data_IF_046638053993
#
_entry.id   IF_046638053993
#
_cell.length_a   1.000
_cell.length_b   1.000
_cell.length_c   1.000
_cell.angle_alpha   90.00
_cell.angle_beta   90.00
_cell.angle_gamma   90.00
#
_symmetry.space_group_name_H-M   'P 1'
#
loop_
_entity.id
_entity.type
_entity.pdbx_description
1 polymer ?
#
# COMPACT_ATOMS: atom_id res chain seq x y z
N UNK A 1 2.09 -49.07 27.53
CA UNK A 1 2.24 -48.38 26.45
C UNK A 1 1.45 -46.77 26.58
N UNK A 2 0.86 -47.10 27.98
CA UNK A 2 0.18 -45.63 28.41
C UNK A 2 1.18 -44.50 28.63
N UNK A 3 2.24 -44.75 29.34
CA UNK A 3 3.42 -43.47 29.77
C UNK A 3 4.21 -43.03 27.94
N UNK A 4 3.85 -44.14 27.05
CA UNK A 4 4.61 -42.93 26.10
C UNK A 4 3.85 -42.55 25.02
N UNK A 5 2.50 -42.63 25.09
CA UNK A 5 1.38 -41.95 24.59
C UNK A 5 1.41 -40.56 25.46
N UNK A 6 1.15 -40.13 26.40
CA UNK A 6 1.57 -39.04 27.18
C UNK A 6 3.00 -37.83 27.09
N UNK A 7 3.99 -38.64 26.55
CA UNK A 7 4.77 -38.05 26.07
C UNK A 7 4.91 -37.19 25.03
N UNK A 8 4.94 -38.35 24.13
CA UNK A 8 4.21 -38.03 22.93
C UNK A 8 2.99 -36.48 22.77
N UNK A 9 1.87 -37.01 23.25
CA UNK A 9 0.51 -35.92 23.55
C UNK A 9 1.51 -34.68 24.06
N UNK A 10 1.97 -34.58 25.27
CA UNK A 10 3.09 -33.87 25.75
C UNK A 10 3.52 -33.22 24.73
N UNK A 11 4.54 -33.97 24.08
CA UNK A 11 5.65 -33.24 22.78
C UNK A 11 5.32 -32.10 22.16
N UNK A 12 3.85 -32.95 21.78
CA UNK A 12 3.08 -31.81 20.86
C UNK A 12 2.44 -30.77 21.08
N UNK A 13 2.16 -30.56 22.49
CA UNK A 13 1.44 -29.58 22.91
C UNK A 13 2.69 -28.57 23.30
N UNK A 14 3.66 -28.83 23.64
CA UNK A 14 5.04 -27.94 24.10
C UNK A 14 5.14 -27.38 22.96
N UNK A 15 5.17 -28.20 21.62
CA UNK A 15 5.62 -27.50 20.26
C UNK A 15 4.82 -26.00 20.06
N UNK A 16 3.37 -26.53 20.52
CA UNK A 16 2.33 -25.59 20.35
C UNK A 16 2.10 -24.46 21.09
N UNK A 17 3.41 -24.22 21.37
CA UNK A 17 3.05 -23.40 22.77
C UNK A 17 4.15 -21.73 22.72
N UNK A 18 5.15 -21.81 21.54
CA UNK A 18 6.06 -20.60 21.56
C UNK A 18 5.31 -19.59 20.05
N UNK A 19 4.46 -19.02 20.42
CA UNK A 19 4.35 -18.27 19.56
C UNK A 19 2.86 -17.37 19.47
N UNK A 20 2.86 -16.58 20.80
CA UNK A 20 1.05 -17.01 20.75
C UNK A 20 1.18 -15.20 20.55
N UNK A 21 2.47 -14.12 20.11
CA UNK A 21 2.10 -12.76 19.68
C UNK A 21 3.36 -12.10 19.22
N UNK A 22 3.23 -11.66 18.49
CA UNK A 22 4.18 -10.80 17.50
C UNK A 22 4.34 -9.05 18.07
N UNK A 23 5.25 -8.78 18.62
CA UNK A 23 4.99 -7.11 19.01
C UNK A 23 6.15 -6.38 18.55
N UNK A 24 5.72 -5.44 18.05
CA UNK A 24 6.67 -4.82 16.96
C UNK A 24 6.84 -3.35 18.03
N UNK A 25 8.22 -2.76 18.16
CA UNK A 25 8.58 -1.52 18.73
C UNK A 25 7.80 -0.50 18.40
N UNK A 26 7.87 0.64 19.58
CA UNK A 26 7.32 1.96 18.69
C UNK A 26 8.61 2.30 17.95
N UNK A 27 8.32 2.90 16.77
CA UNK A 27 9.45 3.34 15.77
C UNK A 27 9.15 5.10 15.74
N UNK A 28 10.36 5.78 16.36
CA UNK A 28 10.50 6.83 16.34
C UNK A 28 11.59 6.98 14.57
N UNK A 29 10.93 7.79 13.43
CA UNK A 29 11.16 8.05 12.08
C UNK A 29 11.76 9.19 12.44
N UNK A 30 12.90 9.10 10.89
CA UNK A 30 12.92 10.76 10.03
C UNK A 30 13.45 10.66 9.03
N UNK A 31 12.78 11.38 7.94
CA UNK A 31 13.36 11.21 6.48
C UNK A 31 14.03 12.27 6.19
N UNK A 32 14.72 12.02 5.78
CA UNK A 32 15.89 13.07 5.04
C UNK A 32 16.14 12.95 3.46
N UNK A 33 15.88 13.84 2.85
CA UNK A 33 16.72 14.07 1.23
C UNK A 33 18.22 13.39 1.06
N UNK A 34 18.47 12.42 0.54
CA UNK A 34 19.29 11.71 0.57
C UNK A 34 20.94 12.60 0.08
N UNK A 35 20.78 13.65 -0.93
CA UNK A 35 21.04 14.58 -1.35
C UNK A 35 21.49 15.38 -0.38
N UNK A 36 20.80 16.64 -0.08
CA UNK A 36 20.90 17.84 0.53
C UNK A 36 20.67 17.62 2.18
N UNK A 37 20.31 16.11 2.41
CA UNK A 37 20.24 15.80 4.39
C UNK A 37 18.90 16.56 5.19
N UNK A 38 18.24 17.38 4.41
CA UNK A 38 17.23 18.36 4.54
C UNK A 38 15.81 17.64 5.28
N UNK A 39 15.18 17.85 6.28
CA UNK A 39 14.36 16.66 6.08
C UNK A 39 13.33 16.82 5.16
N UNK A 40 12.20 15.71 5.09
CA UNK A 40 11.32 15.85 4.15
C UNK A 40 10.01 15.84 5.13
N UNK A 41 9.12 16.58 4.47
CA UNK A 41 7.94 16.82 4.85
C UNK A 41 6.95 16.22 4.15
N UNK A 42 5.51 15.75 4.79
CA UNK A 42 4.90 15.37 3.63
C UNK A 42 5.02 13.66 3.30
N UNK A 43 5.79 12.76 3.42
CA UNK A 43 6.22 11.68 3.23
C UNK A 43 5.39 10.75 3.60
N UNK A 44 4.76 9.91 2.85
CA UNK A 44 3.89 8.97 2.89
C UNK A 44 4.69 7.66 3.66
N UNK A 45 4.80 7.01 5.13
CA UNK A 45 5.39 5.79 5.58
C UNK A 45 4.04 4.97 5.89
N UNK A 46 4.86 3.97 5.13
CA UNK A 46 4.28 2.53 5.25
C UNK A 46 5.16 1.85 6.03
N UNK A 47 4.66 0.71 7.13
CA UNK A 47 5.59 -0.12 7.44
C UNK A 47 5.05 -1.40 7.46
N UNK A 48 4.84 -2.46 7.03
CA UNK A 48 5.00 -4.05 6.83
C UNK A 48 5.34 -5.03 7.46
N UNK A 49 5.07 -5.96 8.39
CA UNK A 49 5.43 -6.88 8.79
C UNK A 49 4.99 -8.50 7.78
N UNK A 50 6.56 -9.07 7.37
CA UNK A 50 5.76 -10.22 6.50
C UNK A 50 5.80 -11.62 7.27
N UNK A 51 5.15 -12.43 7.72
CA UNK A 51 5.08 -13.59 8.65
C UNK A 51 4.60 -14.79 8.18
N UNK A 52 5.48 -15.83 8.71
CA UNK A 52 5.04 -17.21 7.66
C UNK A 52 4.44 -17.96 8.76
N UNK A 53 3.11 -18.81 8.35
CA UNK A 53 2.78 -19.57 9.06
C UNK A 53 3.08 -21.08 8.53
N UNK A 54 3.53 -22.08 9.09
CA UNK A 54 3.74 -23.38 9.01
C UNK A 54 2.39 -23.81 9.39
N UNK A 55 1.31 -24.31 7.58
CA UNK A 55 0.36 -25.35 8.22
C UNK A 55 1.10 -26.87 7.37
N UNK A 56 -0.82 -27.27 7.62
CA UNK A 56 -0.52 -28.58 7.10
C UNK A 56 -0.97 -28.60 5.67
N UNK A 57 -0.88 -27.57 5.01
CA UNK A 57 -0.74 -27.52 3.23
C UNK A 57 0.71 -26.75 2.91
N UNK A 58 1.77 -26.76 3.63
CA UNK A 58 2.59 -25.85 3.79
C UNK A 58 2.49 -24.54 3.85
N UNK A 59 3.77 -23.99 3.79
CA UNK A 59 4.00 -22.57 3.84
C UNK A 59 3.17 -21.55 4.03
N UNK A 60 2.46 -20.75 4.24
CA UNK A 60 1.73 -19.31 3.87
C UNK A 60 1.72 -17.94 4.67
N UNK A 61 2.57 -17.44 3.31
CA UNK A 61 2.93 -15.88 3.82
C UNK A 61 1.82 -15.08 4.36
N UNK A 62 2.01 -14.05 4.97
CA UNK A 62 0.96 -12.99 5.41
C UNK A 62 1.34 -11.46 5.30
N UNK A 63 1.19 -10.62 4.90
CA UNK A 63 1.42 -9.44 5.08
C UNK A 63 0.90 -8.30 6.10
N UNK A 64 1.30 -7.67 7.28
CA UNK A 64 0.65 -7.34 8.07
C UNK A 64 1.23 -5.32 8.17
N UNK A 65 -0.05 -4.73 8.34
CA UNK A 65 0.53 -2.98 7.99
C UNK A 65 0.57 -3.09 9.21
N UNK A 66 1.99 -2.19 10.21
CA UNK A 66 2.33 -1.95 11.22
C UNK A 66 1.71 -0.61 11.48
N UNK A 67 2.23 0.39 10.36
CA UNK A 67 1.92 1.91 10.53
C UNK A 67 0.42 1.88 10.96
N UNK A 68 0.33 3.00 11.75
CA UNK A 68 -0.93 3.86 11.48
C UNK A 68 -1.67 4.46 10.61
N UNK A 69 -2.88 4.17 10.24
CA UNK A 69 -3.90 4.72 9.03
C UNK A 69 -2.91 6.37 8.68
N UNK A 70 -2.67 6.50 7.21
CA UNK A 70 -2.25 8.58 6.99
C UNK A 70 -1.11 8.87 8.07
N UNK A 71 0.06 7.56 8.38
CA UNK A 71 1.14 7.84 8.77
C UNK A 71 2.18 8.59 7.79
N UNK A 72 2.60 9.83 7.88
CA UNK A 72 3.21 10.80 7.37
C UNK A 72 4.63 11.71 8.43
N UNK A 73 5.35 12.16 7.56
CA UNK A 73 6.04 13.23 8.17
C UNK A 73 5.43 14.19 8.56
N UNK A 74 5.88 15.14 9.54
CA UNK A 74 5.81 16.03 9.61
C UNK A 74 7.18 17.71 8.64
N UNK A 75 6.60 18.42 9.35
CA UNK A 75 7.83 19.55 8.24
C UNK A 75 9.23 19.86 9.10
N UNK A 76 9.12 18.79 9.68
CA UNK A 76 10.90 18.27 10.35
C UNK A 76 11.19 17.01 9.89
N UNK A 77 10.56 16.41 9.24
CA UNK A 77 10.80 14.95 8.29
C UNK A 77 10.62 13.76 9.51
N UNK A 78 9.91 14.10 10.72
CA UNK A 78 9.56 13.23 11.58
C UNK A 78 8.67 12.66 11.79
N UNK A 79 8.25 10.71 12.00
CA UNK A 79 7.13 10.24 11.95
C UNK A 79 7.22 9.45 13.35
N UNK A 80 6.20 8.57 13.62
CA UNK A 80 5.92 7.94 14.86
C UNK A 80 4.69 6.96 14.64
N UNK A 81 5.70 5.78 15.04
CA UNK A 81 4.57 4.19 14.46
C UNK A 81 4.18 3.77 16.07
N UNK A 82 3.45 3.90 16.82
CA UNK A 82 3.62 2.74 17.78
C UNK A 82 3.49 1.55 18.06
N UNK A 83 3.49 1.39 19.12
CA UNK A 83 4.20 -0.37 19.53
C UNK A 83 2.61 -0.88 19.05
N UNK A 84 2.90 -1.96 18.39
CA UNK A 84 1.80 -2.96 17.76
C UNK A 84 1.91 -4.49 18.40
N UNK A 85 0.92 -5.21 18.48
CA UNK A 85 0.72 -6.55 19.28
C UNK A 85 -0.11 -7.33 18.43
N UNK A 86 1.01 -8.23 17.31
CA UNK A 86 -0.16 -8.71 16.46
C UNK A 86 -0.39 -10.38 16.75
N UNK A 87 -2.07 -10.85 17.57
CA UNK A 87 -2.33 -11.79 17.70
C UNK A 87 -2.12 -12.90 16.57
N UNK A 88 -2.36 -13.91 16.62
CA UNK A 88 -2.07 -15.52 15.55
C UNK A 88 -2.73 -15.16 14.88
N UNK A 89 -3.22 -14.73 13.56
CA UNK A 89 -4.24 -14.96 13.15
C UNK A 89 -5.10 -16.63 13.08
N UNK A 90 -6.23 -16.83 13.13
CA UNK A 90 -7.23 -17.38 13.97
C UNK A 90 -6.50 -18.73 12.36
N UNK A 91 -6.99 -18.39 11.14
CA UNK A 91 -6.32 -19.37 10.25
C UNK A 91 -5.69 -18.85 9.43
N UNK A 92 -5.16 -20.07 8.86
CA UNK A 92 -4.79 -21.08 8.55
C UNK A 92 -4.46 -21.51 10.28
N UNK A 93 -4.53 -22.84 10.25
CA UNK A 93 -4.61 -23.52 11.78
C UNK A 93 -2.75 -24.08 10.98
N UNK A 94 -1.73 -23.08 12.03
CA UNK A 94 -0.34 -23.66 11.97
C UNK A 94 0.27 -23.87 13.12
N UNK A 95 1.37 -24.55 13.04
CA UNK A 95 2.13 -25.27 13.98
C UNK A 95 3.14 -24.25 14.24
N UNK A 96 3.21 -23.27 14.11
CA UNK A 96 4.15 -22.11 14.58
C UNK A 96 3.74 -20.67 13.29
N UNK A 97 4.21 -19.80 14.12
CA UNK A 97 3.90 -18.35 13.03
C UNK A 97 5.23 -17.53 13.42
N UNK A 98 6.43 -17.28 12.63
CA UNK A 98 7.46 -16.60 12.23
C UNK A 98 7.74 -15.07 11.55
N UNK A 99 8.05 -14.27 12.27
CA UNK A 99 8.47 -12.85 11.30
C UNK A 99 9.63 -12.98 10.46
N UNK A 100 9.37 -12.75 9.37
CA UNK A 100 10.45 -13.13 7.97
C UNK A 100 10.87 -11.61 7.69
N UNK A 101 10.53 -11.05 7.52
CA UNK A 101 10.51 -9.77 6.93
C UNK A 101 9.93 -8.75 7.50
N UNK A 102 10.53 -7.43 8.31
CA UNK A 102 10.27 -5.97 8.11
C UNK A 102 10.47 -5.36 7.44
N UNK A 103 9.36 -4.28 6.39
CA UNK A 103 10.06 -3.29 5.55
C UNK A 103 9.88 -2.21 6.34
N UNK A 104 9.97 -0.50 6.19
CA UNK A 104 9.55 0.17 6.30
C UNK A 104 10.25 1.39 5.63
N UNK A 105 9.18 2.01 4.32
CA UNK A 105 9.19 2.98 3.67
C UNK A 105 8.72 4.10 3.86
N UNK A 106 9.41 5.20 3.27
CA UNK A 106 8.53 6.17 3.15
C UNK A 106 8.94 7.14 1.57
N UNK A 107 7.95 7.51 0.80
CA UNK A 107 7.18 7.91 -0.54
C UNK A 107 6.91 9.71 -0.59
N UNK A 108 7.45 10.11 -1.41
CA UNK A 108 7.24 11.73 -1.56
C UNK A 108 6.13 11.17 -2.77
N UNK A 109 5.47 12.85 -2.72
CA UNK A 109 4.57 13.04 -4.11
C UNK A 109 5.42 13.51 -5.54
N UNK A 110 6.69 14.11 -5.47
CA UNK A 110 7.71 13.94 -6.43
C UNK A 110 8.94 12.55 -7.27
N UNK A 111 8.18 11.39 -6.57
CA UNK A 111 8.86 10.07 -7.31
C UNK A 111 10.10 9.90 -6.05
N UNK A 112 10.18 10.74 -5.00
CA UNK A 112 11.63 10.18 -4.07
C UNK A 112 11.06 9.28 -3.10
N UNK A 113 11.79 8.15 -2.54
CA UNK A 113 11.83 7.75 -1.23
C UNK A 113 12.73 6.70 -0.87
N UNK A 114 12.42 6.05 0.00
CA UNK A 114 13.69 5.09 0.40
C UNK A 114 13.14 4.09 1.09
N UNK A 115 13.64 3.02 1.41
CA UNK A 115 12.84 1.94 2.73
C UNK A 115 13.99 0.81 2.91
N UNK A 116 13.75 1.05 3.97
CA UNK A 116 15.04 0.02 5.03
C UNK A 116 13.68 -1.02 5.10
N UNK A 117 14.77 -2.47 4.38
CA UNK A 117 14.13 -3.92 4.93
C UNK A 117 15.18 -4.91 5.96
N UNK A 118 14.58 -5.14 7.00
CA UNK A 118 15.03 -6.66 7.97
C UNK A 118 14.46 -7.64 7.82
N UNK A 119 15.52 -8.44 7.79
CA UNK A 119 15.47 -9.47 8.19
C UNK A 119 16.42 -10.57 8.64
N UNK A 120 16.49 -11.72 8.71
CA UNK A 120 16.96 -12.60 9.80
C UNK A 120 17.50 -12.41 11.00
N UNK A 121 18.53 -12.34 11.61
CA UNK A 121 19.12 -11.48 13.34
C UNK A 121 18.69 -10.01 13.11
N UNK A 122 18.66 -9.46 12.47
CA UNK A 122 18.78 -7.64 12.43
C UNK A 122 16.71 -7.52 12.50
N UNK A 123 16.16 -8.73 11.97
CA UNK A 123 14.84 -8.88 12.63
C UNK A 123 14.72 -9.25 13.85
N UNK A 124 15.05 -10.37 14.69
CA UNK A 124 15.19 -10.60 15.53
C UNK A 124 15.46 -9.53 16.89
N UNK A 125 16.60 -9.13 16.62
CA UNK A 125 17.14 -7.67 17.40
C UNK A 125 15.95 -6.77 17.41
N UNK A 126 15.30 -6.09 16.37
CA UNK A 126 14.66 -5.40 16.27
C UNK A 126 13.18 -5.63 16.89
N UNK A 127 12.47 -6.88 16.57
CA UNK A 127 11.34 -6.85 17.70
C UNK A 127 11.62 -7.31 19.16
N UNK A 128 13.21 -7.30 19.24
CA UNK A 128 13.66 -7.54 20.94
C UNK A 128 13.27 -5.88 21.57
N UNK A 129 13.43 -4.93 20.64
CA UNK A 129 13.53 -3.81 20.99
C UNK A 129 12.06 -2.82 21.86
N UNK A 130 12.34 -2.53 22.77
CA UNK A 130 10.93 -1.72 23.64
C UNK A 130 10.95 -0.49 22.09
N UNK A 131 11.59 0.38 21.43
CA UNK A 131 11.38 1.69 20.83
C UNK A 131 13.05 1.33 20.07
N UNK A 132 12.35 1.82 19.12
CA UNK A 132 13.98 2.06 17.57
C UNK A 132 13.87 3.46 17.65
N UNK A 133 14.58 3.99 17.20
CA UNK A 133 14.92 5.34 16.27
C UNK A 133 15.86 5.22 15.07
N UNK A 134 15.58 5.38 14.04
CA UNK A 134 16.05 5.40 12.32
C UNK A 134 15.74 6.10 11.54
N UNK A 135 16.36 6.59 10.75
CA UNK A 135 16.27 7.09 9.58
C UNK A 135 16.18 6.65 8.23
N UNK A 136 15.16 7.32 7.38
CA UNK A 136 15.40 6.45 5.89
C UNK A 136 15.95 8.04 5.45
N UNK A 137 17.32 7.43 3.95
CA UNK A 137 16.86 8.66 3.41
C UNK A 137 16.03 8.53 2.00
N UNK A 138 15.60 9.25 1.51
CA UNK A 138 14.76 9.26 0.48
C UNK A 138 15.32 10.00 -0.59
N UNK A 139 15.97 9.33 -1.70
CA UNK A 139 16.38 9.83 -3.17
C UNK A 139 15.63 9.23 -4.16
N UNK A 140 15.94 9.98 -5.74
CA UNK A 140 14.95 8.84 -6.79
C UNK A 140 14.57 7.92 -6.73
N UNK A 141 13.71 7.60 -6.80
CA UNK A 141 12.94 6.16 -7.31
C UNK A 141 12.70 5.39 -8.81
N UNK A 142 13.71 4.99 -8.83
CA UNK A 142 13.45 4.73 -10.26
C UNK A 142 12.44 3.12 -10.42
N UNK A 143 11.56 3.44 -11.39
CA UNK A 143 10.85 2.48 -11.84
C UNK A 143 10.62 2.33 -13.28
N UNK A 144 10.38 1.23 -13.50
CA UNK A 144 9.37 0.84 -14.90
C UNK A 144 8.28 1.38 -15.17
N UNK A 145 7.38 1.23 -16.12
CA UNK A 145 6.29 1.99 -16.47
C UNK A 145 5.40 1.40 -15.81
N UNK A 146 5.68 -0.48 -16.37
CA UNK A 146 4.56 -1.23 -15.74
C UNK A 146 4.41 -1.28 -13.97
N UNK A 147 5.63 -1.59 -13.69
CA UNK A 147 6.22 -0.87 -12.26
C UNK A 147 4.98 0.38 -11.75
N UNK A 148 5.34 1.02 -12.43
CA UNK A 148 4.71 2.59 -11.97
C UNK A 148 3.15 2.63 -12.21
N UNK A 149 2.76 2.07 -12.93
CA UNK A 149 1.57 1.53 -13.13
C UNK A 149 0.70 0.71 -12.01
N UNK A 150 1.57 -0.25 -11.69
CA UNK A 150 0.93 -1.10 -10.58
C UNK A 150 1.05 -0.30 -9.48
N UNK A 151 2.07 0.19 -9.15
CA UNK A 151 1.89 1.34 -7.92
C UNK A 151 0.56 2.33 -7.85
N UNK A 152 0.19 2.92 -9.09
CA UNK A 152 -1.19 3.67 -9.16
C UNK A 152 -1.95 3.12 -8.89
N UNK A 153 -2.23 1.92 -9.75
CA UNK A 153 -3.11 0.81 -9.15
C UNK A 153 -3.40 0.55 -7.64
N UNK A 154 -2.59 0.35 -7.20
CA UNK A 154 -2.55 0.19 -5.49
C UNK A 154 -3.17 1.28 -4.71
N UNK A 155 -2.34 2.63 -5.05
CA UNK A 155 -2.85 3.93 -4.77
C UNK A 155 -4.63 4.26 -4.53
N UNK A 156 -5.22 3.78 -6.11
CA UNK A 156 -6.48 4.15 -6.28
C UNK A 156 -7.27 2.91 -5.64
N UNK A 157 -6.48 1.78 -5.59
CA UNK A 157 -7.64 0.94 -4.65
C UNK A 157 -7.40 1.23 -3.07
N UNK A 158 -6.53 1.66 -2.76
CA UNK A 158 -6.41 2.45 -0.94
C UNK A 158 -7.52 3.16 -1.05
N UNK A 159 -7.34 4.39 -1.64
CA UNK A 159 -8.11 5.18 -1.65
C UNK A 159 -9.80 4.84 -1.65
N UNK A 160 -10.20 3.65 -2.87
CA UNK A 160 -11.26 3.67 -2.93
C UNK A 160 -11.96 2.24 -1.28
N UNK A 161 -10.88 1.20 -1.15
CA UNK A 161 -11.21 0.07 -0.64
C UNK A 161 -10.59 -0.03 0.92
N UNK A 162 -9.67 1.16 1.15
CA UNK A 162 -8.95 1.33 2.34
C UNK A 162 -8.11 0.36 2.49
N UNK A 163 -7.73 -0.59 1.24
CA UNK A 163 -6.48 -1.73 0.84
C UNK A 163 -5.71 -1.44 -0.18
N UNK A 164 -4.22 -1.68 0.69
CA UNK A 164 -3.74 -1.35 0.12
C UNK A 164 -2.81 -2.77 -1.12
N UNK A 165 -3.26 -3.63 -0.41
CA UNK A 165 -3.29 -5.26 -0.97
C UNK A 165 -4.43 -5.83 -0.57
N UNK A 166 -4.45 -7.21 -1.13
CA UNK A 166 -5.52 -8.53 -1.04
C UNK A 166 -5.69 -8.41 0.87
N UNK A 167 -4.51 -8.78 1.09
CA UNK A 167 -4.26 -9.46 2.54
C UNK A 167 -3.93 -8.26 3.78
N UNK A 168 -4.32 -7.23 3.67
CA UNK A 168 -3.61 -5.78 4.48
C UNK A 168 -5.49 -5.54 4.39
N UNK A 169 -6.45 -5.65 5.83
CA UNK A 169 -7.34 -4.70 6.28
C UNK A 169 -7.33 -4.06 6.17
N UNK A 170 -8.58 -2.98 5.78
CA UNK A 170 -9.19 -1.78 5.23
C UNK A 170 -8.98 -0.58 5.98
N UNK A 171 -8.34 0.14 5.91
CA UNK A 171 -8.32 1.63 6.60
C UNK A 171 -9.56 2.11 6.58
N UNK A 172 -10.79 2.11 7.60
CA UNK A 172 -11.69 2.70 7.86
C UNK A 172 -11.82 3.99 6.79
N UNK A 173 -12.50 4.60 6.05
CA UNK A 173 -12.96 5.98 5.95
C UNK A 173 -11.72 5.70 4.10
N UNK A 174 -10.89 4.67 3.96
CA UNK A 174 -10.14 4.76 2.71
C UNK A 174 -8.82 5.68 3.02
N UNK A 175 -8.80 6.91 2.10
CA UNK A 175 -7.42 7.60 2.20
C UNK A 175 -8.80 9.17 2.91
N UNK A 176 -8.00 9.83 3.29
CA UNK A 176 -7.17 11.18 3.73
C UNK A 176 -7.47 11.96 2.90
N UNK A 177 -7.97 13.60 2.96
CA UNK A 177 -8.29 14.88 1.61
C UNK A 177 -6.45 15.03 1.29
N UNK A 178 -5.45 14.56 1.92
CA UNK A 178 -4.29 14.48 1.63
C UNK A 178 -3.48 13.48 0.68
N UNK A 179 -4.05 12.11 1.26
CA UNK A 179 -3.72 10.32 0.54
C UNK A 179 -4.45 10.79 -0.99
N UNK A 180 -5.91 11.23 -0.82
CA UNK A 180 -6.29 11.51 -1.94
C UNK A 180 -5.74 12.54 -2.95
N UNK A 181 -5.33 13.66 -2.57
CA UNK A 181 -4.24 14.64 -3.44
C UNK A 181 -2.78 14.02 -3.89
N UNK A 182 -2.25 13.41 -2.85
CA UNK A 182 -0.99 12.64 -3.06
C UNK A 182 -1.19 11.56 -4.19
N UNK A 183 -2.36 10.80 -4.40
CA UNK A 183 -2.52 9.85 -5.44
C UNK A 183 -3.50 10.27 -7.05
N UNK A 184 -3.68 11.98 -6.70
CA UNK A 184 -4.80 11.92 -7.87
C UNK A 184 -3.10 12.89 -8.28
N UNK A 185 -2.22 13.98 -7.69
CA UNK A 185 -0.91 14.27 -8.25
C UNK A 185 -0.09 13.12 -9.01
N UNK A 186 0.08 12.00 -8.34
CA UNK A 186 0.87 11.09 -8.54
C UNK A 186 0.15 10.15 -10.42
N UNK A 187 -1.14 10.08 -10.48
CA UNK A 187 -1.79 9.91 -11.45
C UNK A 187 -1.93 10.81 -12.70
N UNK A 188 -1.34 12.39 -12.69
CA UNK A 188 -1.32 13.22 -13.24
C UNK A 188 -0.03 13.28 -13.97
N UNK A 189 1.06 13.47 -12.78
CA UNK A 189 2.10 13.19 -12.98
C UNK A 189 2.52 12.35 -14.02
N UNK A 190 1.91 10.55 -13.62
CA UNK A 190 2.43 10.29 -15.28
C UNK A 190 1.78 9.91 -16.05
N UNK A 191 0.39 10.46 -16.52
CA UNK A 191 -0.06 10.43 -18.01
C UNK A 191 0.20 11.93 -18.73
N UNK A 192 0.96 13.40 -17.56
CA UNK A 192 2.05 14.03 -18.31
C UNK A 192 2.46 13.30 -18.80
N UNK A 193 3.77 12.59 -18.10
CA UNK A 193 4.90 12.09 -18.79
C UNK A 193 4.72 11.04 -19.65
N UNK A 194 4.13 10.21 -19.88
CA UNK A 194 3.33 9.53 -21.10
C UNK A 194 3.44 10.15 -22.10
N UNK A 195 2.49 11.40 -21.99
CA UNK A 195 2.12 12.27 -23.17
C UNK A 195 1.04 11.39 -24.15
N UNK A 196 1.95 11.17 -25.37
CA UNK A 196 0.83 10.40 -26.55
C UNK A 196 1.22 9.24 -26.08
N UNK A 197 0.66 7.85 -25.79
CA UNK A 197 1.12 6.19 -25.72
C UNK A 197 1.47 5.79 -27.06
N UNK A 198 2.72 5.34 -27.12
CA UNK A 198 3.19 4.88 -28.57
C UNK A 198 3.11 3.66 -28.85
N UNK A 199 3.08 2.76 -27.91
CA UNK A 199 3.02 1.53 -27.62
C UNK A 199 1.86 0.75 -27.31
N UNK A 200 1.54 -0.40 -27.71
CA UNK A 200 0.41 -1.50 -27.15
C UNK A 200 0.19 -1.41 -25.50
N UNK A 201 1.42 -1.38 -24.71
CA UNK A 201 1.41 -1.29 -22.80
C UNK A 201 0.98 0.08 -22.47
N UNK A 202 1.89 0.91 -23.25
CA UNK A 202 1.37 2.24 -23.49
C UNK A 202 0.01 2.85 -22.94
N UNK A 203 -0.70 2.33 -24.12
CA UNK A 203 -2.28 2.62 -24.47
C UNK A 203 -2.82 1.90 -23.22
N UNK A 204 -2.49 0.98 -22.77
CA UNK A 204 -2.84 -0.10 -21.84
C UNK A 204 -2.97 0.52 -20.64
N UNK A 205 -1.98 1.25 -20.42
CA UNK A 205 -1.69 1.83 -18.90
C UNK A 205 -2.03 3.44 -18.86
N UNK A 206 -1.91 4.32 -20.17
CA UNK A 206 -2.56 5.47 -20.07
C UNK A 206 -4.24 5.37 -20.04
N UNK A 207 -5.33 4.27 -20.76
CA UNK A 207 -6.53 4.22 -20.63
C UNK A 207 -6.66 3.76 -19.12
N UNK A 208 -5.81 2.96 -18.42
CA UNK A 208 -6.33 2.55 -17.04
C UNK A 208 -5.82 3.25 -16.10
N UNK A 209 -4.99 4.32 -16.13
CA UNK A 209 -4.72 5.11 -15.49
C UNK A 209 -5.45 6.73 -15.22
N UNK A 210 -6.14 6.49 -16.55
CA UNK A 210 -6.94 7.86 -17.30
C UNK A 210 -8.59 7.31 -15.82
N UNK A 211 -9.03 6.06 -16.56
CA UNK A 211 -10.28 5.72 -15.61
C UNK A 211 -9.51 6.14 -13.96
N UNK A 212 -8.68 5.18 -13.84
CA UNK A 212 -8.66 5.59 -12.10
C UNK A 212 -8.44 7.29 -11.52
N UNK A 213 -8.15 7.93 -12.34
CA UNK A 213 -7.77 9.37 -12.25
C UNK A 213 -9.37 10.06 -12.26
N UNK A 214 -10.41 9.36 -13.16
CA UNK A 214 -11.41 9.95 -12.98
C UNK A 214 -12.17 9.88 -12.16
N UNK A 215 -12.35 8.15 -11.03
CA UNK A 215 -12.67 8.05 -10.33
C UNK A 215 -11.90 8.98 -9.18
N UNK A 216 -10.65 9.09 -8.77
CA UNK A 216 -9.85 10.07 -7.86
C UNK A 216 -11.06 11.29 -7.79
N UNK A 217 -10.64 12.13 -8.92
CA UNK A 217 -11.64 13.22 -8.80
C UNK A 217 -13.39 13.16 -8.47
N UNK A 218 -14.05 12.18 -8.82
CA UNK A 218 -15.30 11.86 -8.56
C UNK A 218 -15.56 11.88 -6.65
N UNK A 219 -14.39 10.96 -6.62
CA UNK A 219 -14.08 10.77 -4.52
C UNK A 219 -14.18 12.27 -3.90
N UNK A 220 -13.36 12.93 -5.05
CA UNK A 220 -11.99 14.49 -4.48
C UNK A 220 -13.94 15.49 -4.23
N UNK A 221 -15.04 14.85 -5.30
CA UNK A 221 -16.15 16.03 -5.39
C UNK A 221 -16.20 16.93 -6.74
N UNK A 222 -14.68 16.68 -7.22
CA UNK A 222 -14.53 17.28 -8.49
C UNK A 222 -15.23 16.61 -9.60
N UNK A 223 -16.40 16.78 -9.95
CA UNK A 223 -17.23 16.26 -10.44
C UNK A 223 -17.40 16.62 -12.26
N UNK A 224 -16.47 18.15 -12.53
CA UNK A 224 -16.38 18.57 -12.90
C UNK A 224 -15.03 18.07 -13.98
N UNK A 225 -14.12 17.58 -12.87
CA UNK A 225 -12.47 17.29 -13.94
C UNK A 225 -13.12 15.84 -14.12
N UNK A 226 -14.07 14.90 -13.01
CA UNK A 226 -14.23 13.29 -13.14
C UNK A 226 -14.54 13.50 -14.51
N UNK A 227 -15.56 14.17 -14.92
CA UNK A 227 -16.87 13.92 -15.93
C UNK A 227 -15.70 14.78 -17.60
N UNK A 228 -14.82 15.24 -17.04
CA UNK A 228 -13.96 15.63 -18.62
C UNK A 228 -13.15 14.34 -18.75
N UNK A 229 -12.55 13.99 -17.47
CA UNK A 229 -11.45 12.81 -18.14
C UNK A 229 -12.23 10.95 -17.91
N UNK A 230 -13.50 10.81 -17.95
CA UNK A 230 -14.48 10.04 -18.72
C UNK A 230 -14.40 10.39 -20.15
N UNK A 231 -14.64 11.32 -20.43
CA UNK A 231 -14.74 11.81 -22.35
C UNK A 231 -13.67 11.39 -22.58
N UNK A 232 -12.48 12.32 -22.04
CA UNK A 232 -11.14 11.97 -22.93
C UNK A 232 -11.09 10.41 -22.84
N UNK A 233 -11.08 9.48 -21.99
CA UNK A 233 -10.75 7.80 -21.86
C UNK A 233 -11.58 7.01 -22.76
N UNK A 234 -12.68 7.67 -22.96
CA UNK A 234 -13.94 7.15 -23.90
C UNK A 234 -13.20 7.61 -25.17
N UNK A 235 -13.40 8.44 -25.46
CA UNK A 235 -12.49 8.86 -26.84
C UNK A 235 -11.63 8.28 -27.84
N UNK A 236 -10.88 8.09 -26.45
CA UNK A 236 -9.57 7.47 -26.64
C UNK A 236 -9.60 5.63 -26.65
N UNK A 237 -10.38 5.14 -26.15
CA UNK A 237 -10.27 3.63 -26.34
C UNK A 237 -11.88 3.49 -27.43
N UNK A 238 -12.55 4.50 -28.33
CA UNK A 238 -13.65 4.63 -28.91
C UNK A 238 -12.66 4.87 -30.59
N UNK A 239 -11.53 5.72 -29.91
CA UNK A 239 -10.51 5.54 -31.43
C UNK A 239 -9.49 4.70 -31.93
N UNK A 240 -9.83 3.55 -30.55
CA UNK A 240 -9.01 2.36 -30.94
C UNK A 240 -9.66 1.40 -30.87
N UNK A 241 -10.67 0.96 -30.98
CA UNK A 241 -11.91 0.02 -31.69
C UNK A 241 -12.18 -0.46 -29.97
N UNK A 242 -11.82 -0.01 -28.96
CA UNK A 242 -11.75 -1.37 -27.70
C UNK A 242 -13.44 -0.30 -27.19
N UNK A 243 -13.97 -1.56 -26.74
CA UNK A 243 -15.22 -1.29 -26.20
C UNK A 243 -15.19 -1.85 -24.33
N UNK A 244 -14.71 -2.43 -24.37
CA UNK A 244 -14.46 -2.91 -23.25
C UNK A 244 -14.98 -2.55 -22.35
N UNK A 245 -15.04 -1.33 -22.03
CA UNK A 245 -15.12 -0.38 -20.69
C UNK A 245 -16.26 1.24 -21.10
N UNK A 246 -16.63 0.90 -22.57
CA UNK A 246 -17.27 2.18 -22.68
C UNK A 246 -18.97 2.56 -22.13
N UNK A 247 -19.23 1.72 -22.16
CA UNK A 247 -20.42 1.21 -21.14
C UNK A 247 -20.30 1.64 -19.95
N UNK A 248 -19.35 1.31 -19.04
CA UNK A 248 -19.29 2.06 -18.11
C UNK A 248 -19.16 3.27 -18.06
N UNK A 249 -18.13 3.68 -18.88
CA UNK A 249 -18.13 5.30 -18.72
C UNK A 249 -19.35 5.78 -18.76
N UNK A 250 -19.95 5.29 -20.17
CA UNK A 250 -21.33 5.87 -20.42
C UNK A 250 -22.10 6.15 -19.12
N UNK A 251 -22.31 4.76 -18.51
CA UNK A 251 -23.41 5.34 -16.92
C UNK A 251 -22.38 6.50 -16.09
N UNK A 252 -21.33 6.12 -16.09
CA UNK A 252 -20.08 7.40 -15.25
C UNK A 252 -20.85 8.55 -15.50
N UNK A 253 -20.47 8.84 -17.07
CA UNK A 253 -20.69 10.43 -17.69
C UNK A 253 -22.26 10.74 -17.32
N UNK A 254 -23.29 9.94 -17.41
CA UNK A 254 -24.71 10.29 -16.88
C UNK A 254 -24.72 10.75 -15.50
N UNK A 255 -24.21 9.31 -14.82
CA UNK A 255 -23.97 10.02 -13.75
C UNK A 255 -23.47 11.48 -12.89
N UNK A 256 -22.46 11.60 -13.62
CA UNK A 256 -21.74 12.72 -13.17
C UNK A 256 -22.42 13.99 -13.96
N UNK A 257 -22.90 13.92 -14.94
CA UNK A 257 -23.87 15.24 -15.88
C UNK A 257 -24.74 15.29 -14.55
N UNK A 258 -25.65 14.80 -14.43
CA UNK A 258 -27.00 14.83 -13.45
C UNK A 258 -26.46 15.32 -11.94
N UNK A 259 -25.80 15.12 -10.91
CA UNK A 259 -24.68 15.51 -10.26
C UNK A 259 -24.65 16.79 -10.78
N UNK A 260 -23.76 16.87 -11.44
CA UNK A 260 -23.85 18.65 -11.70
C UNK A 260 -24.86 19.79 -11.91
N UNK A 261 -25.99 18.89 -12.67
CA UNK A 261 -26.77 19.86 -12.41
C UNK A 261 -27.70 19.92 -11.20
N UNK A 262 -28.18 19.10 -10.00
CA UNK A 262 -28.40 18.92 -8.99
C UNK A 262 -27.37 20.06 -7.88
N UNK A 263 -26.46 20.45 -8.16
CA UNK A 263 -25.62 21.10 -7.37
C UNK A 263 -25.54 22.41 -8.11
#
# INVERSE_FOLDING_TARGET
MLKQLTVVVLGIITIGLAGCNIKTPEIHGVVLDSETKQPVEGAWVRATLEIKSKTVQGDVTSYLSVDSPHTRTDKHGKFLIPSRTFKKPPFPVGFGTEAINFGIGAATVDDRGGRINLKGEKLEEFLGKKKLELTIYSGPVERTEAEYSSHLQSLYKYCLTGRSSVEVPSVEGGCDEWELAYAIAKHEGFLKRLEEPKTMDQRIHYAGTMKQLAYLYKIKGDFKKALETFNKVKSFEEKRGVDLWLREFEHEINDLQQKIREN
#
